data_IF_624735729895
#
_entry.id   IF_624735729895
#
_cell.length_a   1.000
_cell.length_b   1.000
_cell.length_c   1.000
_cell.angle_alpha   90.00
_cell.angle_beta   90.00
_cell.angle_gamma   90.00
#
_symmetry.space_group_name_H-M   'P 1'
#
loop_
_entity.id
_entity.type
_entity.pdbx_description
1 polymer ?
#
# COMPACT_ATOMS: atom_id res chain seq x y z
N UNK A 1 2.04 -1.99 15.76
CA UNK A 1 2.84 -1.28 15.74
C UNK A 1 4.23 -1.95 14.78
N UNK A 2 4.24 -1.06 13.42
CA UNK A 2 5.07 -1.66 12.79
C UNK A 2 6.62 -0.60 12.88
N UNK A 3 7.54 -1.52 13.40
CA UNK A 3 8.86 -0.86 13.25
C UNK A 3 9.41 -0.83 12.35
N UNK A 4 10.27 0.82 12.24
CA UNK A 4 10.73 1.24 11.61
C UNK A 4 12.23 0.59 11.08
N UNK A 5 12.40 0.13 9.70
CA UNK A 5 13.52 -0.44 9.53
C UNK A 5 14.37 0.54 9.86
N UNK A 6 15.62 0.82 10.42
CA UNK A 6 16.29 1.63 10.82
C UNK A 6 17.25 1.50 9.34
N UNK A 7 17.02 1.77 7.86
CA UNK A 7 18.05 2.00 6.82
C UNK A 7 19.14 3.27 6.85
N UNK A 8 20.14 3.17 6.27
CA UNK A 8 21.05 3.93 6.16
C UNK A 8 20.62 5.50 5.28
N UNK A 9 19.21 5.67 4.48
CA UNK A 9 18.90 6.35 4.32
C UNK A 9 17.07 6.42 4.38
N UNK A 10 16.52 7.60 4.57
CA UNK A 10 15.18 8.34 5.21
C UNK A 10 14.31 8.70 3.82
N UNK A 11 13.91 7.82 3.00
CA UNK A 11 12.94 8.55 2.22
C UNK A 11 11.71 9.23 2.59
N UNK A 12 11.35 10.39 2.13
CA UNK A 12 10.46 11.09 2.51
C UNK A 12 8.48 10.00 1.94
N UNK A 13 7.72 10.09 2.94
CA UNK A 13 6.81 9.51 2.74
C UNK A 13 6.01 9.88 1.59
N UNK A 14 6.02 10.78 0.97
CA UNK A 14 5.62 11.23 -0.11
C UNK A 14 5.83 10.86 -1.56
N UNK A 15 7.82 10.74 -1.45
CA UNK A 15 8.38 10.38 -2.54
C UNK A 15 7.94 9.15 -3.00
N UNK A 16 7.49 8.31 -1.58
CA UNK A 16 7.44 6.94 -1.92
C UNK A 16 5.98 6.59 -2.43
N UNK A 17 4.92 7.11 -2.20
CA UNK A 17 3.52 7.50 -2.94
C UNK A 17 3.49 7.37 -4.00
N UNK A 18 4.37 8.82 -4.38
CA UNK A 18 4.72 9.19 -5.85
C UNK A 18 5.17 7.88 -6.58
N UNK A 19 6.45 7.48 -6.11
CA UNK A 19 7.17 6.21 -6.90
C UNK A 19 6.16 4.98 -6.80
N UNK A 20 5.32 4.45 -6.24
CA UNK A 20 4.09 3.49 -6.55
C UNK A 20 3.56 3.67 -7.45
N UNK A 21 3.10 4.78 -7.43
CA UNK A 21 2.11 5.45 -8.41
C UNK A 21 2.58 5.41 -9.64
N UNK A 22 3.48 6.20 -9.87
CA UNK A 22 4.89 6.01 -10.88
C UNK A 22 4.92 4.53 -11.65
N UNK A 23 5.75 3.83 -10.78
CA UNK A 23 5.72 2.03 -10.85
C UNK A 23 4.76 1.64 -11.90
N UNK A 24 3.26 1.62 -11.07
CA UNK A 24 2.19 1.33 -11.37
C UNK A 24 2.14 1.92 -12.80
N UNK A 25 1.91 2.98 -13.11
CA UNK A 25 1.39 3.43 -14.26
C UNK A 25 2.68 2.88 -15.44
N UNK A 26 3.74 2.86 -15.58
CA UNK A 26 5.09 2.63 -16.18
C UNK A 26 4.86 1.34 -16.31
N UNK A 27 5.05 0.00 -15.84
CA UNK A 27 4.78 -1.26 -15.96
C UNK A 27 3.74 -1.98 -16.48
N UNK A 28 2.63 -1.33 -16.42
CA UNK A 28 1.36 -1.66 -17.03
C UNK A 28 1.17 -0.63 -18.39
N UNK A 29 1.81 0.68 -18.50
CA UNK A 29 1.95 1.22 -19.39
C UNK A 29 2.86 0.42 -20.70
N UNK A 30 4.11 -0.20 -20.68
CA UNK A 30 4.61 -0.71 -21.55
C UNK A 30 4.74 -2.31 -21.45
N UNK A 31 5.05 -2.65 -23.19
CA UNK A 31 4.82 -3.85 -23.24
C UNK A 31 6.00 -4.61 -23.18
N UNK A 32 7.21 -3.75 -22.90
CA UNK A 32 8.68 -4.35 -23.18
C UNK A 32 9.10 -5.61 -21.92
N UNK A 33 9.25 -6.41 -21.84
CA UNK A 33 9.52 -7.19 -20.44
C UNK A 33 11.28 -6.82 -20.20
N UNK A 34 11.99 -5.87 -21.06
CA UNK A 34 13.25 -5.54 -20.55
C UNK A 34 13.28 -4.19 -19.31
N UNK A 35 11.99 -3.37 -19.47
CA UNK A 35 11.69 -2.21 -18.72
C UNK A 35 10.93 -2.66 -17.17
N UNK A 36 10.30 -3.66 -17.64
CA UNK A 36 9.41 -4.04 -16.20
C UNK A 36 11.20 -4.91 -15.58
N UNK A 37 11.93 -5.47 -15.67
CA UNK A 37 12.85 -6.13 -15.23
C UNK A 37 13.83 -5.33 -14.26
N UNK A 38 14.35 -3.93 -15.68
CA UNK A 38 14.48 -2.80 -14.92
C UNK A 38 14.07 -2.70 -14.31
N UNK A 39 13.28 -2.00 -14.00
CA UNK A 39 12.21 -0.93 -12.62
C UNK A 39 12.10 -1.95 -11.41
N UNK A 40 12.40 -3.34 -11.85
CA UNK A 40 12.33 -4.80 -10.52
C UNK A 40 13.67 -4.04 -9.82
N UNK A 41 14.37 -4.55 -10.69
CA UNK A 41 15.87 -4.95 -10.23
C UNK A 41 16.42 -3.50 -9.41
N UNK A 42 15.99 -2.10 -10.37
CA UNK A 42 16.44 -0.37 -9.62
C UNK A 42 15.19 -0.48 -8.05
N UNK A 43 13.90 -0.72 -7.88
CA UNK A 43 12.91 -0.67 -6.73
C UNK A 43 13.93 -1.76 -5.76
N UNK A 44 14.33 -3.16 -5.79
CA UNK A 44 15.22 -3.68 -5.30
C UNK A 44 16.63 -3.44 -4.40
N UNK A 45 17.10 -2.23 -5.10
CA UNK A 45 18.26 -1.86 -4.91
C UNK A 45 17.84 -0.65 -3.81
N UNK A 46 16.94 -0.28 -4.22
CA UNK A 46 16.19 1.18 -3.38
C UNK A 46 15.53 0.30 -1.94
N UNK A 47 14.69 -1.14 -1.86
CA UNK A 47 14.17 -1.86 -0.95
C UNK A 47 15.55 -1.94 -0.10
N UNK A 48 16.51 -2.27 -0.59
CA UNK A 48 17.93 -2.99 0.27
C UNK A 48 18.69 -1.76 0.96
N UNK A 49 18.66 -0.31 0.61
CA UNK A 49 19.10 0.78 0.91
C UNK A 49 18.47 1.48 2.58
N UNK A 50 16.65 1.12 1.90
CA UNK A 50 15.95 0.55 3.19
C UNK A 50 16.25 0.13 4.38
N UNK A 51 16.39 -1.05 3.98
CA UNK A 51 16.99 -2.07 5.49
C UNK A 51 15.97 -3.34 5.21
N UNK A 52 15.07 -3.50 4.50
CA UNK A 52 14.25 -4.56 4.29
C UNK A 52 14.27 -5.57 3.77
N UNK A 53 15.31 -6.44 4.19
CA UNK A 53 16.49 -7.40 3.59
C UNK A 53 15.34 -8.82 3.29
N UNK A 54 14.48 -8.91 4.41
CA UNK A 54 13.98 -10.15 4.40
C UNK A 54 12.16 -10.35 3.48
N UNK A 55 11.86 -8.99 3.31
CA UNK A 55 10.77 -8.90 2.29
C UNK A 55 11.19 -8.90 0.99
N UNK A 56 12.45 -8.58 0.58
CA UNK A 56 13.28 -8.12 -0.43
C UNK A 56 13.23 -10.01 -1.21
N UNK A 57 13.71 -11.11 -0.39
CA UNK A 57 13.85 -12.07 -0.84
C UNK A 57 12.72 -12.89 -1.22
N UNK A 58 11.80 -13.13 -0.20
CA UNK A 58 10.56 -13.06 -0.79
C UNK A 58 10.00 -12.70 -2.44
N UNK A 59 9.89 -11.49 -2.54
CA UNK A 59 9.43 -10.78 -3.68
C UNK A 59 10.61 -11.14 -5.24
N UNK A 60 12.06 -11.57 -4.61
CA UNK A 60 12.84 -11.87 -5.38
C UNK A 60 12.49 -13.37 -6.01
N UNK A 61 12.42 -14.28 -4.89
CA UNK A 61 12.47 -15.61 -4.77
C UNK A 61 10.99 -16.16 -5.58
N UNK A 62 10.03 -15.16 -5.83
CA UNK A 62 8.72 -15.12 -6.72
C UNK A 62 8.84 -14.32 -7.92
N UNK A 63 9.53 -14.01 -8.12
CA UNK A 63 10.18 -13.13 -9.57
C UNK A 63 10.82 -14.27 -10.29
N UNK A 64 12.04 -14.78 -9.63
CA UNK A 64 12.65 -15.68 -10.31
C UNK A 64 12.06 -17.15 -10.78
N UNK A 65 10.88 -17.16 -9.76
CA UNK A 65 10.47 -18.38 -9.88
C UNK A 65 9.53 -18.53 -10.83
N UNK A 66 8.64 -17.29 -11.44
CA UNK A 66 7.87 -17.24 -12.30
C UNK A 66 8.67 -16.88 -13.36
N UNK A 67 9.80 -16.01 -13.75
CA UNK A 67 10.52 -15.92 -14.84
C UNK A 67 11.61 -17.40 -15.34
N UNK A 68 11.37 -18.05 -14.44
CA UNK A 68 12.03 -19.62 -14.61
C UNK A 68 11.02 -20.58 -15.22
N UNK A 69 9.72 -20.26 -14.83
CA UNK A 69 8.36 -20.78 -14.94
C UNK A 69 8.60 -20.96 -16.68
N UNK A 70 8.48 -19.02 -16.95
CA UNK A 70 7.90 -18.97 -18.38
C UNK A 70 8.96 -19.32 -19.46
N UNK A 71 10.38 -19.29 -18.90
CA UNK A 71 11.56 -19.30 -20.06
C UNK A 71 11.52 -20.81 -20.18
N UNK A 72 11.28 -21.83 -19.42
CA UNK A 72 11.35 -23.24 -19.17
C UNK A 72 10.33 -24.06 -19.92
N UNK A 73 8.78 -23.39 -19.17
CA UNK A 73 7.41 -24.56 -19.79
C UNK A 73 6.67 -23.43 -20.92
N UNK A 74 7.19 -22.43 -21.61
CA UNK A 74 7.01 -21.76 -22.85
C UNK A 74 7.71 -22.66 -23.89
N UNK A 75 8.40 -22.97 -24.26
CA UNK A 75 9.09 -24.09 -25.34
C UNK A 75 8.21 -25.10 -25.53
N UNK A 76 7.72 -26.35 -24.20
CA UNK A 76 7.59 -27.22 -24.61
C UNK A 76 6.08 -27.74 -24.58
N UNK A 77 4.84 -26.40 -24.10
CA UNK A 77 3.82 -26.34 -24.48
C UNK A 77 2.56 -26.53 -25.93
N UNK A 78 1.67 -27.13 -26.08
CA UNK A 78 0.78 -26.71 -27.13
C UNK A 78 0.65 -25.09 -27.52
N UNK A 79 0.79 -24.58 -28.75
CA UNK A 79 0.64 -22.95 -28.49
C UNK A 79 -1.09 -22.46 -27.91
N UNK A 80 -2.44 -23.35 -27.52
CA UNK A 80 -3.46 -22.86 -27.06
C UNK A 80 -3.37 -22.76 -25.80
N UNK A 81 -2.41 -23.66 -25.15
CA UNK A 81 -2.19 -23.35 -23.42
C UNK A 81 -1.15 -22.30 -23.16
N UNK A 82 -0.24 -22.36 -23.93
CA UNK A 82 0.47 -21.05 -24.25
C UNK A 82 -0.04 -19.96 -24.33
N UNK A 83 -1.17 -19.68 -24.98
CA UNK A 83 -1.53 -18.32 -24.60
C UNK A 83 -2.30 -17.89 -23.55
N UNK A 84 -3.06 -19.00 -22.76
CA UNK A 84 -3.74 -18.76 -21.78
C UNK A 84 -2.96 -18.11 -20.72
N UNK A 85 -1.79 -18.89 -20.45
CA UNK A 85 -0.96 -19.19 -19.48
C UNK A 85 -0.21 -17.78 -19.46
N UNK A 86 0.30 -17.47 -20.48
CA UNK A 86 1.14 -16.32 -20.99
C UNK A 86 0.28 -15.21 -20.32
N UNK A 87 -0.75 -14.21 -20.60
CA UNK A 87 -1.21 -13.36 -19.76
C UNK A 87 -1.20 -13.56 -18.34
N UNK A 88 -1.53 -14.27 -17.97
CA UNK A 88 -1.42 -14.64 -16.25
C UNK A 88 0.11 -14.66 -15.57
N UNK A 89 1.21 -14.94 -16.42
CA UNK A 89 2.59 -15.19 -16.13
C UNK A 89 3.05 -13.59 -16.27
N UNK A 90 2.83 -12.87 -17.49
CA UNK A 90 3.11 -11.24 -17.71
C UNK A 90 2.56 -10.70 -16.59
N UNK A 91 1.49 -11.22 -16.18
CA UNK A 91 0.55 -10.14 -15.06
C UNK A 91 1.30 -10.16 -13.86
N UNK A 92 1.54 -11.49 -13.03
CA UNK A 92 2.19 -11.57 -12.08
C UNK A 92 3.55 -10.76 -12.06
N UNK A 93 4.32 -11.24 -13.15
CA UNK A 93 5.64 -10.79 -13.37
C UNK A 93 5.11 -8.81 -12.96
N UNK A 94 3.99 -8.29 -13.62
CA UNK A 94 4.38 -6.59 -13.87
C UNK A 94 3.63 -6.64 -12.25
N UNK A 95 2.60 -7.44 -11.32
CA UNK A 95 2.35 -7.32 -10.24
C UNK A 95 3.71 -7.20 -9.52
N UNK A 96 4.77 -7.78 -9.49
CA UNK A 96 5.67 -7.98 -8.58
C UNK A 96 6.59 -6.63 -8.49
N UNK A 97 6.40 -5.69 -9.28
CA UNK A 97 7.44 -4.62 -9.00
C UNK A 97 6.43 -3.29 -7.96
N UNK A 98 5.19 -3.98 -8.25
CA UNK A 98 4.04 -2.53 -8.09
C UNK A 98 3.80 -3.41 -6.21
N UNK A 99 3.91 -5.16 -5.90
CA UNK A 99 3.56 -5.47 -4.75
C UNK A 99 5.30 -4.77 -3.81
N UNK A 100 6.39 -5.14 -4.56
CA UNK A 100 7.73 -4.39 -3.63
C UNK A 100 7.39 -2.96 -3.22
N UNK A 101 7.41 -2.07 -4.41
CA UNK A 101 7.41 -0.74 -4.06
C UNK A 101 5.91 -0.63 -3.04
N UNK A 102 4.79 -1.08 -2.74
CA UNK A 102 3.53 -0.80 -1.85
C UNK A 102 4.22 -1.69 -0.70
N UNK A 103 5.37 -2.89 -0.54
CA UNK A 103 5.91 -3.40 0.51
C UNK A 103 6.53 -2.41 1.30
N UNK A 104 7.14 -1.84 0.63
CA UNK A 104 8.34 -0.28 0.83
C UNK A 104 7.69 0.38 1.66
N UNK A 105 6.43 1.18 1.11
CA UNK A 105 5.80 1.93 1.50
C UNK A 105 4.98 1.65 2.72
N UNK A 106 4.56 0.33 3.22
CA UNK A 106 4.01 -0.16 4.29
C UNK A 106 4.84 -0.31 5.57
N UNK A 107 6.06 -0.67 5.60
CA UNK A 107 6.93 -1.09 6.07
C UNK A 107 7.92 -0.03 6.82
N UNK A 108 8.00 1.01 5.90
CA UNK A 108 9.12 1.96 6.25
C UNK A 108 7.95 3.24 6.56
N UNK A 109 6.71 3.74 6.32
CA UNK A 109 6.13 4.64 6.91
C UNK A 109 5.01 4.01 7.92
N UNK A 110 4.92 4.74 8.97
CA UNK A 110 4.12 4.89 9.97
C UNK A 110 2.50 5.33 9.22
N UNK A 111 1.60 5.14 10.22
CA UNK A 111 0.46 5.37 9.46
C UNK A 111 0.25 7.46 9.65
N UNK A 112 0.53 7.92 10.73
CA UNK A 112 1.07 8.93 11.27
C UNK A 112 1.37 9.90 10.05
N UNK A 113 2.57 9.30 9.64
CA UNK A 113 3.24 10.50 8.46
C UNK A 113 2.67 9.69 7.27
N UNK A 114 1.89 8.31 7.07
CA UNK A 114 1.35 8.33 5.86
C UNK A 114 -0.07 9.59 5.85
N UNK A 115 -0.88 9.71 6.61
CA UNK A 115 -1.63 11.12 6.84
C UNK A 115 -1.19 12.12 6.30
N UNK A 116 -0.01 12.45 7.45
CA UNK A 116 0.74 13.71 6.80
C UNK A 116 0.78 13.81 5.04
N UNK A 117 1.58 12.76 4.81
CA UNK A 117 1.58 12.61 3.44
C UNK A 117 0.35 13.17 2.59
N UNK A 118 -0.60 11.84 2.73
CA UNK A 118 -1.70 12.24 2.00
C UNK A 118 -2.15 13.57 2.32
N UNK A 119 -1.85 15.06 3.04
CA UNK A 119 -2.70 15.89 3.29
C UNK A 119 -1.85 16.33 2.86
N UNK A 120 -0.24 16.25 2.49
CA UNK A 120 0.50 17.34 1.93
C UNK A 120 0.52 17.14 0.06
N UNK A 121 0.00 16.09 -0.27
CA UNK A 121 -0.29 15.96 -1.49
C UNK A 121 -1.86 16.79 -1.85
N UNK A 122 -2.25 17.42 -1.28
CA UNK A 122 -4.04 18.04 -1.51
C UNK A 122 -4.97 17.01 -1.58
N UNK A 123 -4.59 16.32 -0.53
CA UNK A 123 -6.18 15.33 -0.93
C UNK A 123 -7.26 15.59 -0.32
N UNK A 124 -8.33 15.84 -0.21
CA UNK A 124 -9.52 16.22 0.33
C UNK A 124 -9.52 16.10 1.93
N UNK A 125 -9.48 17.43 2.56
CA UNK A 125 -9.59 17.08 4.23
C UNK A 125 -10.56 16.26 5.17
N UNK A 126 -12.09 16.30 4.33
CA UNK A 126 -13.36 15.50 4.82
C UNK A 126 -12.14 13.91 4.99
N UNK A 127 -11.79 13.63 3.57
CA UNK A 127 -11.25 11.90 3.34
C UNK A 127 -10.04 11.78 4.50
N UNK A 128 -9.15 12.31 4.98
CA UNK A 128 -7.99 12.73 5.68
C UNK A 128 -8.42 12.60 6.52
N UNK A 129 -9.48 13.30 7.19
CA UNK A 129 -10.26 13.01 8.90
C UNK A 129 -10.73 11.86 9.27
N UNK A 130 -11.62 11.64 8.31
CA UNK A 130 -12.23 9.97 8.34
C UNK A 130 -11.37 9.32 8.34
N UNK A 131 -10.42 9.22 7.62
CA UNK A 131 -9.50 7.63 7.43
C UNK A 131 -8.42 7.84 8.98
N UNK A 132 -8.22 9.46 9.15
CA UNK A 132 -6.80 9.48 10.29
C UNK A 132 -8.04 8.39 11.64
N UNK A 133 -9.24 8.79 11.87
CA UNK A 133 -10.23 8.52 12.66
C UNK A 133 -10.20 6.83 12.29
N UNK A 134 -10.59 6.38 11.58
CA UNK A 134 -11.12 4.86 10.92
C UNK A 134 -9.61 4.30 11.71
N UNK A 135 -8.64 4.81 11.11
CA UNK A 135 -6.87 4.00 11.35
C UNK A 135 -7.05 3.79 13.19
N UNK A 136 -7.70 4.74 14.26
CA UNK A 136 -7.68 5.06 15.48
C UNK A 136 -9.02 4.29 16.16
N UNK A 137 -9.76 4.11 15.63
CA UNK A 137 -10.95 3.36 15.55
C UNK A 137 -11.03 1.81 15.53
N UNK A 138 -10.13 1.62 14.47
CA UNK A 138 -9.60 0.08 13.74
C UNK A 138 -9.31 -0.83 15.02
N UNK A 139 -8.58 -0.60 15.80
CA UNK A 139 -8.12 -1.35 16.93
C UNK A 139 -8.89 -1.72 17.74
N UNK A 140 -9.77 -0.81 18.29
CA UNK A 140 -11.03 -0.53 19.51
C UNK A 140 -11.87 -1.88 18.82
N UNK A 141 -12.49 -1.30 17.63
CA UNK A 141 -13.32 -2.39 17.01
C UNK A 141 -12.90 -3.93 16.94
N UNK A 142 -11.40 -4.29 16.79
CA UNK A 142 -11.28 -4.92 16.74
C UNK A 142 -11.20 -6.12 18.07
N UNK A 143 -11.30 -5.23 19.27
CA UNK A 143 -10.88 -5.55 20.37
C UNK A 143 -12.52 -5.62 20.78
N UNK A 144 -13.16 -5.12 21.03
CA UNK A 144 -14.77 -4.82 20.96
C UNK A 144 -15.31 -6.15 20.30
N UNK A 145 -14.95 -6.27 18.73
CA UNK A 145 -15.35 -7.82 18.31
C UNK A 145 -15.19 -9.19 19.28
N UNK A 146 -13.51 -8.85 19.34
CA UNK A 146 -13.36 -9.98 20.28
C UNK A 146 -14.23 -10.07 21.71
N UNK A 147 -14.05 -9.22 22.44
CA UNK A 147 -15.12 -9.14 23.82
C UNK A 147 -16.53 -9.53 23.23
N UNK A 148 -17.53 -8.89 22.34
CA UNK A 148 -18.60 -10.16 21.75
C UNK A 148 -18.52 -11.34 21.66
N UNK A 149 -17.37 -11.91 20.95
CA UNK A 149 -17.39 -13.29 20.30
C UNK A 149 -17.12 -13.82 21.52
N UNK A 150 -16.45 -13.53 22.64
CA UNK A 150 -16.57 -14.41 23.74
C UNK A 150 -17.39 -13.92 24.71
N UNK A 151 -18.03 -13.46 24.94
CA UNK A 151 -19.49 -13.20 25.47
C UNK A 151 -20.49 -14.61 24.69
N UNK A 152 -20.72 -14.71 23.54
CA UNK A 152 -21.05 -15.38 22.91
C UNK A 152 -21.07 -16.76 22.87
N UNK A 153 -19.10 -17.26 23.19
CA UNK A 153 -19.03 -18.79 23.07
C UNK A 153 -19.16 -18.88 25.09
N UNK A 154 -19.52 -17.75 25.86
CA UNK A 154 -19.89 -18.28 27.02
C UNK A 154 -21.38 -18.91 27.05
N UNK A 155 -22.05 -17.97 26.02
CA UNK A 155 -23.35 -18.62 26.27
C UNK A 155 -23.70 -19.88 25.00
N UNK A 156 -22.64 -20.47 24.92
CA UNK A 156 -22.22 -21.80 23.91
C UNK A 156 -22.97 -21.62 22.56
N UNK A 157 -22.68 -20.28 21.90
CA UNK A 157 -23.64 -19.99 20.47
C UNK A 157 -22.74 -20.26 19.43
N UNK A 158 -22.77 -20.85 18.98
CA UNK A 158 -21.85 -22.10 17.74
C UNK A 158 -22.53 -21.72 16.54
N UNK A 159 -21.80 -21.50 15.16
CA UNK A 159 -21.93 -21.91 13.79
C UNK A 159 -22.65 -20.55 13.45
N UNK A 160 -23.04 -20.41 12.40
CA UNK A 160 -23.86 -19.16 11.60
C UNK A 160 -24.61 -18.37 12.43
N UNK A 161 -25.07 -19.02 13.47
CA UNK A 161 -25.88 -18.07 14.80
C UNK A 161 -25.31 -17.07 15.35
N UNK A 162 -24.01 -17.31 15.59
CA UNK A 162 -22.28 -16.60 16.11
C UNK A 162 -22.58 -14.90 14.86
N UNK A 163 -22.54 -15.31 14.21
CA UNK A 163 -22.26 -14.14 13.14
C UNK A 163 -23.66 -13.23 13.45
N UNK A 164 -25.08 -13.78 13.53
CA UNK A 164 -26.18 -12.58 13.23
C UNK A 164 -26.05 -12.05 14.78
N UNK A 165 -26.09 -12.99 15.63
CA UNK A 165 -26.01 -12.38 17.38
C UNK A 165 -24.55 -11.35 17.77
N UNK A 166 -23.68 -11.85 16.78
CA UNK A 166 -22.59 -10.50 17.23
C UNK A 166 -22.56 -9.31 16.19
N UNK A 167 -23.06 -9.21 14.92
CA UNK A 167 -23.45 -8.29 13.93
C UNK A 167 -24.20 -6.91 14.71
N UNK A 168 -25.48 -7.82 15.73
CA UNK A 168 -26.79 -6.76 16.06
C UNK A 168 -25.62 -5.85 16.91
N UNK A 169 -25.43 -6.11 18.33
CA UNK A 169 -24.58 -5.49 19.33
C UNK A 169 -23.59 -4.41 18.50
N UNK A 170 -22.72 -5.20 17.24
CA UNK A 170 -21.27 -4.71 16.87
C UNK A 170 -22.30 -3.25 16.20
N UNK A 171 -23.06 -3.43 15.62
CA UNK A 171 -23.38 -2.06 14.84
C UNK A 171 -24.10 -1.36 15.68
N UNK A 172 -24.71 -1.59 16.50
CA UNK A 172 -25.31 -0.56 17.46
C UNK A 172 -24.30 0.53 18.46
N UNK A 173 -23.61 -0.54 18.70
CA UNK A 173 -22.33 0.33 19.28
C UNK A 173 -21.44 0.88 18.43
N UNK A 174 -21.13 0.36 17.14
CA UNK A 174 -20.17 1.04 15.89
C UNK A 174 -21.20 2.58 15.66
N UNK A 175 -22.17 2.38 15.70
CA UNK A 175 -23.36 3.80 15.37
C UNK A 175 -22.97 4.43 16.30
N UNK A 176 -23.38 4.27 17.87
CA UNK A 176 -23.18 5.11 18.99
C UNK A 176 -22.03 5.83 19.27
N UNK A 177 -20.93 4.77 18.94
CA UNK A 177 -19.51 5.24 18.88
C UNK A 177 -19.18 6.42 17.77
N UNK A 178 -19.80 6.35 16.46
CA UNK A 178 -19.82 7.34 15.51
C UNK A 178 -20.32 8.18 15.77
N UNK A 179 -21.27 8.51 16.35
CA UNK A 179 -21.81 9.77 16.87
C UNK A 179 -21.42 10.39 17.91
N UNK A 180 -20.96 9.98 19.30
CA UNK A 180 -20.14 10.77 20.07
C UNK A 180 -19.10 11.54 19.14
N UNK A 181 -18.39 10.14 18.48
CA UNK A 181 -16.87 10.96 17.64
C UNK A 181 -17.29 11.79 16.96
N UNK A 182 -18.25 12.37 16.08
CA UNK A 182 -18.91 13.44 15.51
C UNK A 182 -19.36 14.56 16.45
N UNK A 183 -19.92 13.87 17.59
CA UNK A 183 -20.44 15.54 18.45
C UNK A 183 -18.68 15.94 18.91
N UNK A 184 -17.71 15.05 19.30
CA UNK A 184 -16.60 15.34 19.94
C UNK A 184 -15.89 16.05 18.62
N UNK A 185 -16.03 15.47 17.57
CA UNK A 185 -14.75 16.51 16.57
C UNK A 185 -15.15 17.45 16.12
N UNK A 186 -17.10 17.84 16.24
CA UNK A 186 -17.14 19.55 16.20
C UNK A 186 -16.59 19.96 17.44
N UNK A 187 -17.27 19.40 18.68
CA UNK A 187 -16.47 20.53 19.84
C UNK A 187 -15.40 20.91 19.80
N UNK A 188 -14.53 19.41 19.33
CA UNK A 188 -13.02 20.04 18.78
C UNK A 188 -12.81 21.22 18.23
N UNK A 189 -13.41 21.96 17.48
CA UNK A 189 -13.77 22.47 16.42
C UNK A 189 -12.92 22.52 15.12
N UNK A 190 -12.81 20.96 14.36
CA UNK A 190 -12.87 20.54 13.29
C UNK A 190 -12.83 21.22 12.29
N UNK A 191 -14.01 22.01 12.16
CA UNK A 191 -14.75 22.87 11.13
C UNK A 191 -13.87 24.27 10.92
N UNK A 192 -12.73 24.42 12.24
CA UNK A 192 -11.71 25.66 11.87
C UNK A 192 -10.90 26.19 10.93
N UNK A 193 -11.50 27.16 9.78
CA UNK A 193 -10.49 27.31 8.69
C UNK A 193 -8.95 27.31 8.84
N UNK A 194 -8.69 27.79 9.79
CA UNK A 194 -6.99 28.18 10.28
C UNK A 194 -6.08 26.51 9.69
N UNK A 195 -4.73 26.61 9.39
CA UNK A 195 -3.52 25.44 8.99
C UNK A 195 -3.52 24.93 10.14
N UNK A 196 -3.91 23.63 9.79
CA UNK A 196 -3.35 22.82 10.66
C UNK A 196 -1.91 22.74 11.21
N UNK A 197 -1.55 22.07 12.46
CA UNK A 197 -0.29 22.48 12.51
C UNK A 197 0.01 20.26 12.91
N UNK A 198 1.05 19.98 12.64
CA UNK A 198 1.16 18.77 12.75
C UNK A 198 2.56 18.43 13.80
N UNK A 199 2.59 17.83 14.63
CA UNK A 199 3.85 17.58 15.84
C UNK A 199 4.80 17.01 14.95
N UNK A 200 4.87 16.22 14.02
CA UNK A 200 5.71 15.65 13.41
C UNK A 200 5.90 16.21 11.90
N UNK A 201 7.25 17.03 11.89
CA UNK A 201 7.31 17.34 10.62
C UNK A 201 8.03 16.19 9.94
N UNK A 202 7.95 15.91 8.59
CA UNK A 202 8.81 15.43 7.97
C UNK A 202 9.63 16.50 6.52
N UNK A 203 10.94 16.45 6.15
CA UNK A 203 11.22 17.57 5.61
C UNK A 203 11.92 16.52 4.45
N UNK A 204 11.79 17.30 3.10
CA UNK A 204 11.75 16.76 2.08
C UNK A 204 13.15 17.04 2.28
N UNK A 205 14.27 15.42 1.47
CA UNK A 205 15.32 15.43 1.14
C UNK A 205 16.07 15.29 -0.15
N UNK A 206 17.21 15.65 -0.28
CA UNK A 206 17.36 16.03 -1.46
C UNK A 206 17.07 14.67 -2.32
N UNK A 207 17.53 13.43 -1.38
CA UNK A 207 17.54 12.31 -2.21
C UNK A 207 16.34 12.08 -3.13
N UNK A 208 15.12 12.62 -2.26
CA UNK A 208 13.77 12.64 -2.76
C UNK A 208 13.46 12.99 -3.70
N UNK A 209 14.17 14.03 -3.96
CA UNK A 209 13.65 15.13 -5.21
C UNK A 209 14.21 14.27 -6.59
N UNK A 210 15.80 14.20 -6.21
CA UNK A 210 15.76 13.21 -7.10
C UNK A 210 15.68 11.73 -7.69
N UNK A 211 14.88 11.18 -6.66
CA UNK A 211 14.34 9.71 -6.74
C UNK A 211 12.72 10.20 -6.99
N UNK A 212 11.88 11.19 -7.12
CA UNK A 212 10.69 11.37 -7.97
C UNK A 212 10.96 12.15 -9.01
N UNK A 213 12.36 13.24 -9.42
CA UNK A 213 12.78 13.39 -10.76
C UNK A 213 13.13 12.20 -11.87
N UNK A 214 13.83 11.61 -11.57
CA UNK A 214 14.41 10.02 -12.23
C UNK A 214 13.03 9.30 -12.13
N UNK A 215 12.11 9.24 -11.39
CA UNK A 215 11.10 8.39 -11.87
C UNK A 215 10.29 9.08 -12.59
N UNK A 216 9.88 10.12 -12.50
CA UNK A 216 9.28 10.95 -13.59
C UNK A 216 9.37 11.25 -14.76
N UNK A 217 10.69 11.57 -15.16
CA UNK A 217 11.52 11.04 -16.01
C UNK A 217 11.56 9.80 -17.36
N UNK A 218 11.97 8.71 -16.22
CA UNK A 218 11.46 7.43 -16.83
C UNK A 218 10.20 7.13 -17.28
N UNK A 219 8.91 7.62 -16.54
CA UNK A 219 7.69 7.49 -17.49
C UNK A 219 7.49 8.09 -18.36
N UNK A 220 8.01 9.48 -18.25
CA UNK A 220 7.98 10.36 -19.52
C UNK A 220 8.44 9.81 -20.95
N UNK A 221 9.55 9.04 -20.77
CA UNK A 221 10.56 9.07 -21.98
C UNK A 221 9.92 7.86 -22.21
N UNK A 222 9.58 7.31 -21.44
CA UNK A 222 8.20 5.37 -21.63
C UNK A 222 7.44 5.49 -22.74
N UNK A 223 6.04 7.02 -22.18
CA UNK A 223 5.42 7.07 -22.43
C UNK A 223 4.87 8.38 -24.36
N UNK A 224 6.44 8.67 -23.78
CA UNK A 224 6.45 8.75 -25.28
C UNK A 224 7.17 8.55 -26.44
N UNK A 225 7.94 7.44 -25.75
CA UNK A 225 8.51 6.02 -26.91
C UNK A 225 7.69 5.20 -27.03
N UNK A 226 6.22 5.10 -26.22
CA UNK A 226 4.58 3.98 -26.39
C UNK A 226 3.82 4.84 -27.64
N UNK A 227 4.19 6.09 -28.02
CA UNK A 227 2.91 6.87 -28.81
C UNK A 227 3.88 7.18 -29.82
N UNK A 228 5.02 6.83 -30.54
CA UNK A 228 6.12 6.90 -31.45
C UNK A 228 6.37 5.95 -31.68
N UNK A 229 5.24 4.52 -31.49
CA UNK A 229 5.70 3.73 -32.47
C UNK A 229 4.76 2.68 -31.97
#
# INVERSE_FOLDING_TARGET
>A
MGVIPNGVIKLDDRAKIILLLSTSICVFSTGKYIVVTAFTVILMLLSFLLGIGNKIFTAVLNYAFVSIIEYQLFPIMPEVLVANFNILIVTVIKLTPCYLAAQMLIQTTSIRMLMQALEKIKFPKALIIALVISMRYFPALKEERHHISDALKLRNIKGIKKIKFALMPLMVSASNTAEELSQAIIARGIDNPAKRTYEIQSSIQVIDVFVIGASFLAVLYLLIGNVLY
#
